data_IF_339434205548
#
_entry.id   IF_339434205548
#
_cell.length_a   1.000
_cell.length_b   1.000
_cell.length_c   1.000
_cell.angle_alpha   90.00
_cell.angle_beta   90.00
_cell.angle_gamma   90.00
#
_symmetry.space_group_name_H-M   'P 1'
#
loop_
_entity.id
_entity.type
_entity.pdbx_description
1 polymer ?
#
# COMPACT_ATOMS: atom_id res chain seq x y z
N UNK A 1 -0.42 -21.77 73.00
CA UNK A 1 0.14 -22.70 72.01
C UNK A 1 -1.04 -22.20 71.12
N UNK A 2 -0.85 -22.40 69.67
CA UNK A 2 -1.68 -22.04 68.47
C UNK A 2 -1.99 -23.07 67.77
N UNK A 3 -3.22 -22.63 67.51
CA UNK A 3 -4.31 -23.75 66.40
C UNK A 3 -3.95 -23.78 64.93
N UNK A 4 -3.55 -24.70 64.07
CA UNK A 4 -3.51 -24.70 62.95
C UNK A 4 -4.91 -25.68 62.09
N UNK A 5 -5.54 -24.72 61.67
CA UNK A 5 -6.74 -25.23 60.80
C UNK A 5 -6.16 -25.49 59.42
N UNK A 6 -6.31 -26.65 58.48
CA UNK A 6 -6.15 -26.70 57.73
C UNK A 6 -7.49 -26.13 56.35
N UNK A 7 -6.92 -25.23 55.60
CA UNK A 7 -7.95 -25.14 54.93
C UNK A 7 -8.21 -26.09 53.43
N UNK A 8 -9.11 -26.40 53.61
CA UNK A 8 -9.70 -27.42 52.69
C UNK A 8 -9.92 -26.55 51.27
N UNK A 9 -8.75 -26.90 50.59
CA UNK A 9 -9.25 -25.91 49.08
C UNK A 9 -10.51 -27.33 48.03
N UNK A 10 -11.63 -26.47 48.20
CA UNK A 10 -12.88 -26.88 47.22
C UNK A 10 -12.14 -26.78 45.73
N UNK A 11 -11.67 -27.29 45.15
CA UNK A 11 -11.43 -27.54 43.25
C UNK A 11 -13.07 -27.46 42.80
N UNK A 12 -13.86 -26.15 42.69
CA UNK A 12 -14.84 -26.70 41.86
C UNK A 12 -13.97 -26.73 39.96
N UNK A 13 -14.59 -27.98 39.60
CA UNK A 13 -14.52 -28.71 38.20
C UNK A 13 -15.31 -27.72 37.35
N UNK A 14 -15.38 -26.75 36.99
CA UNK A 14 -15.23 -26.17 35.42
C UNK A 14 -15.17 -27.27 34.42
N UNK A 15 -15.53 -27.86 33.96
CA UNK A 15 -15.26 -28.63 32.56
C UNK A 15 -14.36 -27.59 31.40
N UNK A 16 -13.35 -27.66 31.30
CA UNK A 16 -12.39 -27.12 30.37
C UNK A 16 -13.35 -26.89 28.66
N UNK A 17 -14.08 -27.52 28.66
CA UNK A 17 -15.06 -28.15 27.62
C UNK A 17 -15.84 -26.62 27.06
N UNK A 18 -16.68 -26.34 28.51
CA UNK A 18 -17.35 -25.33 28.09
C UNK A 18 -16.52 -23.73 28.16
N UNK A 19 -15.30 -23.71 28.23
CA UNK A 19 -14.47 -22.17 27.69
C UNK A 19 -13.65 -22.69 26.39
N UNK A 20 -13.51 -23.69 26.02
CA UNK A 20 -13.16 -23.97 25.01
C UNK A 20 -14.23 -23.86 23.69
N UNK A 21 -15.44 -23.95 24.10
CA UNK A 21 -16.42 -23.81 22.71
C UNK A 21 -16.97 -22.05 23.36
N UNK A 22 -17.16 -21.28 24.19
CA UNK A 22 -17.18 -20.24 24.57
C UNK A 22 -15.99 -19.49 23.30
N UNK A 23 -14.94 -19.93 23.59
CA UNK A 23 -13.98 -19.30 23.19
C UNK A 23 -13.64 -19.23 21.83
N UNK A 24 -14.16 -20.53 21.09
CA UNK A 24 -14.32 -21.31 20.03
C UNK A 24 -15.71 -20.23 18.89
N UNK A 25 -16.29 -20.08 19.82
CA UNK A 25 -17.75 -19.61 19.09
C UNK A 25 -17.58 -17.57 19.50
N UNK A 26 -17.00 -17.35 20.15
CA UNK A 26 -16.06 -15.66 20.05
C UNK A 26 -14.88 -15.31 18.89
N UNK A 27 -14.85 -16.82 18.55
CA UNK A 27 -13.90 -16.47 17.35
C UNK A 27 -14.40 -16.53 16.35
N UNK A 28 -15.22 -17.82 16.07
CA UNK A 28 -16.11 -17.62 14.78
C UNK A 28 -17.01 -16.67 14.71
N UNK A 29 -17.23 -15.88 15.61
CA UNK A 29 -17.78 -14.59 15.64
C UNK A 29 -17.28 -13.68 14.73
N UNK A 30 -15.94 -13.46 15.75
CA UNK A 30 -14.83 -12.33 15.28
C UNK A 30 -14.16 -13.01 13.71
N UNK A 31 -14.43 -13.87 13.42
CA UNK A 31 -13.80 -14.02 11.75
C UNK A 31 -14.89 -13.73 10.96
N UNK A 32 -16.40 -13.89 11.30
CA UNK A 32 -17.55 -13.38 10.61
C UNK A 32 -17.28 -12.49 10.51
N UNK A 33 -16.83 -11.17 11.36
CA UNK A 33 -16.81 -9.55 11.78
C UNK A 33 -15.94 -8.72 10.85
N UNK A 34 -14.86 -9.81 10.59
CA UNK A 34 -13.56 -9.63 9.76
C UNK A 34 -13.34 -10.03 8.86
N UNK A 35 -14.02 -11.01 7.76
CA UNK A 35 -14.42 -10.86 6.35
C UNK A 35 -15.04 -10.03 5.59
N UNK A 36 -13.70 -9.47 4.83
CA UNK A 36 -14.54 -8.66 3.93
C UNK A 36 -15.80 -9.59 3.25
N UNK A 37 -16.75 -9.16 2.97
CA UNK A 37 -18.14 -9.83 2.75
C UNK A 37 -18.24 -9.59 0.77
N UNK A 38 -18.55 -10.84 0.19
CA UNK A 38 -19.15 -9.94 -1.27
C UNK A 38 -19.60 -9.12 -1.48
N UNK A 39 -20.35 -8.40 -0.24
CA UNK A 39 -20.69 -6.89 -0.50
C UNK A 39 -19.58 -5.91 -0.55
N UNK A 40 -18.87 -5.99 0.31
CA UNK A 40 -17.97 -4.97 0.04
C UNK A 40 -16.95 -4.55 -1.29
N UNK A 41 -17.18 -6.08 -2.06
CA UNK A 41 -16.24 -5.93 -3.22
C UNK A 41 -17.07 -5.84 -4.28
N UNK A 42 -18.43 -5.95 -4.01
CA UNK A 42 -19.46 -5.77 -5.08
C UNK A 42 -19.53 -3.65 -5.17
N UNK A 43 -19.70 -3.58 -4.24
CA UNK A 43 -19.38 -2.15 -3.79
C UNK A 43 -18.18 -1.22 -4.07
N UNK A 44 -16.89 -2.33 -3.71
CA UNK A 44 -16.03 -1.64 -4.90
C UNK A 44 -15.82 -1.74 -6.40
N UNK A 45 -16.37 -2.82 -6.94
CA UNK A 45 -16.97 -2.95 -8.25
C UNK A 45 -17.62 -1.35 -8.82
N UNK A 46 -18.74 -1.79 -7.95
CA UNK A 46 -19.60 -0.34 -8.16
C UNK A 46 -19.03 1.10 -8.32
N UNK A 47 -17.98 1.07 -6.95
CA UNK A 47 -17.50 2.76 -7.16
C UNK A 47 -17.01 2.72 -8.42
N UNK A 48 -15.78 1.60 -9.04
CA UNK A 48 -15.01 1.42 -10.25
C UNK A 48 -15.97 1.94 -11.36
N UNK A 49 -16.89 0.90 -11.15
CA UNK A 49 -17.74 1.25 -12.63
C UNK A 49 -18.12 3.15 -12.64
N UNK A 50 -18.85 3.31 -11.21
CA UNK A 50 -19.11 4.78 -11.30
C UNK A 50 -17.86 6.07 -11.88
N UNK A 51 -16.80 5.60 -10.96
CA UNK A 51 -15.58 6.17 -11.13
C UNK A 51 -15.53 6.32 -13.03
N UNK A 52 -15.27 5.09 -13.38
CA UNK A 52 -15.41 4.99 -15.37
C UNK A 52 -16.42 6.10 -15.77
N UNK A 53 -17.21 6.18 -15.48
CA UNK A 53 -18.42 6.89 -16.05
C UNK A 53 -18.44 8.12 -15.86
N UNK A 54 -17.95 8.48 -14.61
CA UNK A 54 -17.63 10.13 -14.47
C UNK A 54 -16.04 10.19 -15.14
N UNK A 55 -14.99 9.82 -15.72
CA UNK A 55 -14.23 10.16 -16.34
C UNK A 55 -14.76 10.20 -17.84
N UNK A 56 -15.33 9.11 -18.24
CA UNK A 56 -15.90 9.43 -19.76
C UNK A 56 -16.66 11.26 -19.78
N UNK A 57 -17.81 10.82 -19.04
CA UNK A 57 -18.75 12.74 -18.95
C UNK A 57 -17.30 13.73 -18.48
N UNK A 58 -16.34 13.47 -17.98
CA UNK A 58 -15.53 14.81 -17.77
C UNK A 58 -14.38 14.74 -18.90
N UNK A 59 -14.52 13.82 -19.91
CA UNK A 59 -13.70 14.02 -21.17
C UNK A 59 -14.26 14.39 -22.37
N UNK A 60 -15.52 14.15 -22.10
CA UNK A 60 -16.31 14.64 -23.13
C UNK A 60 -16.53 16.29 -23.00
N UNK A 61 -16.36 16.57 -21.77
CA UNK A 61 -16.59 18.01 -20.93
C UNK A 61 -15.38 18.98 -21.59
N UNK A 62 -14.35 18.12 -21.45
CA UNK A 62 -12.89 18.72 -22.00
C UNK A 62 -12.94 18.96 -23.45
N UNK A 63 -13.63 18.03 -23.94
CA UNK A 63 -13.79 18.35 -25.90
C UNK A 63 -14.54 19.34 -26.04
N UNK A 64 -15.78 19.87 -25.24
CA UNK A 64 -16.48 20.62 -25.89
C UNK A 64 -15.83 22.12 -24.89
N UNK A 65 -15.21 22.21 -24.13
CA UNK A 65 -14.36 23.29 -23.69
C UNK A 65 -12.91 23.76 -23.86
N UNK A 66 -12.58 23.08 -25.23
CA UNK A 66 -11.50 24.02 -25.85
C UNK A 66 -11.22 25.36 -26.51
N UNK A 67 -12.12 25.78 -25.77
CA UNK A 67 -11.99 27.54 -25.28
C UNK A 67 -12.02 28.80 -24.37
N UNK A 68 -11.08 27.49 -23.00
CA UNK A 68 -11.30 28.64 -21.93
C UNK A 68 -10.00 28.01 -21.07
N UNK A 69 -8.63 28.65 -21.45
CA UNK A 69 -7.46 27.81 -20.92
C UNK A 69 -7.10 27.70 -19.78
N UNK A 70 -7.07 28.54 -18.54
CA UNK A 70 -6.78 27.92 -17.46
C UNK A 70 -7.84 27.06 -16.78
N UNK A 71 -9.12 27.21 -17.00
CA UNK A 71 -10.47 25.91 -16.62
C UNK A 71 -10.25 24.84 -17.19
N UNK A 72 -9.21 24.60 -18.59
CA UNK A 72 -9.16 23.46 -19.28
C UNK A 72 -7.99 22.62 -18.67
N UNK A 73 -7.14 23.78 -17.83
CA UNK A 73 -5.82 23.33 -16.74
C UNK A 73 -6.71 22.41 -15.73
N UNK A 74 -7.04 23.17 -14.99
CA UNK A 74 -8.20 22.63 -14.16
C UNK A 74 -8.33 21.35 -13.89
N UNK A 75 -9.67 21.59 -14.91
CA UNK A 75 -10.36 20.53 -15.48
C UNK A 75 -9.34 19.24 -15.92
N UNK A 76 -8.23 19.01 -16.55
CA UNK A 76 -7.45 17.95 -17.34
C UNK A 76 -6.84 17.59 -15.91
N UNK A 77 -6.50 18.65 -14.92
CA UNK A 77 -5.60 17.64 -13.54
C UNK A 77 -6.20 16.68 -13.01
N UNK A 78 -7.76 17.49 -13.22
CA UNK A 78 -8.78 16.69 -12.65
C UNK A 78 -9.32 15.51 -12.79
N UNK A 79 -9.37 14.92 -14.07
CA UNK A 79 -9.52 14.22 -15.08
C UNK A 79 -8.10 12.72 -14.64
N UNK A 80 -6.89 13.36 -14.81
CA UNK A 80 -5.35 12.91 -14.49
C UNK A 80 -5.85 11.93 -12.91
N UNK A 81 -6.71 12.84 -12.07
CA UNK A 81 -6.57 12.59 -10.35
C UNK A 81 -7.78 11.05 -10.74
N UNK A 82 -9.18 11.58 -11.53
CA UNK A 82 -9.91 10.70 -11.53
C UNK A 82 -9.40 9.09 -12.30
N UNK A 83 -8.49 9.49 -13.24
CA UNK A 83 -7.54 8.04 -13.73
C UNK A 83 -6.77 7.54 -12.48
N UNK A 84 -5.52 8.22 -12.02
CA UNK A 84 -5.42 7.04 -10.60
C UNK A 84 -6.01 6.89 -9.59
N UNK A 85 -7.39 7.57 -9.35
CA UNK A 85 -8.12 6.69 -8.63
C UNK A 85 -9.06 5.47 -8.78
N UNK A 86 -9.45 5.80 -10.48
CA UNK A 86 -9.60 4.51 -10.87
C UNK A 86 -8.89 3.41 -10.04
N UNK A 87 -7.72 3.56 -10.96
CA UNK A 87 -6.20 2.72 -11.08
C UNK A 87 -6.27 2.13 -9.25
N UNK A 88 -6.03 2.89 -8.10
CA UNK A 88 -6.19 2.40 -6.88
C UNK A 88 -7.25 1.41 -6.47
N UNK A 89 -8.57 1.67 -7.03
CA UNK A 89 -9.71 0.58 -6.76
C UNK A 89 -9.55 -0.71 -7.17
N UNK A 90 -8.85 -0.80 -8.61
CA UNK A 90 -8.89 -2.02 -9.20
C UNK A 90 -7.87 -2.88 -8.36
N UNK A 91 -6.68 -2.03 -8.01
CA UNK A 91 -5.66 -2.47 -7.63
C UNK A 91 -6.33 -2.90 -6.29
N UNK A 92 -6.88 -2.68 -5.31
CA UNK A 92 -7.21 -2.56 -4.75
C UNK A 92 -8.27 -3.59 -4.38
N UNK A 93 -9.33 -4.12 -5.53
CA UNK A 93 -9.97 -4.91 -5.73
C UNK A 93 -9.04 -6.58 -6.15
N UNK A 94 -8.04 -6.53 -6.52
CA UNK A 94 -7.24 -7.30 -7.01
C UNK A 94 -6.49 -8.03 -5.53
N UNK A 95 -5.83 -7.05 -4.86
CA UNK A 95 -5.03 -7.35 -3.28
C UNK A 95 -6.45 -8.17 -2.60
N UNK A 96 -7.70 -7.66 -2.76
CA UNK A 96 -8.62 -7.94 -2.25
C UNK A 96 -8.68 -10.41 -2.26
N UNK A 97 -9.02 -9.85 -3.88
CA UNK A 97 -9.47 -11.00 -4.82
C UNK A 97 -8.03 -12.46 -4.51
N UNK A 98 -6.84 -12.01 -4.41
CA UNK A 98 -6.10 -12.83 -4.07
C UNK A 98 -6.14 -13.31 -2.71
N UNK A 99 -6.09 -12.20 -1.31
CA UNK A 99 -6.07 -13.04 -0.01
C UNK A 99 -6.99 -13.71 -0.03
N UNK A 100 -8.50 -13.60 -0.59
CA UNK A 100 -9.58 -14.91 -0.78
C UNK A 100 -8.98 -16.38 -0.98
N UNK A 101 -8.50 -16.47 -2.08
CA UNK A 101 -8.12 -17.31 -2.66
C UNK A 101 -6.42 -18.25 -2.17
N UNK A 102 -5.55 -17.47 -1.44
CA UNK A 102 -4.87 -17.62 -0.35
C UNK A 102 -5.38 -17.96 0.90
N UNK A 103 -6.59 -17.73 1.52
CA UNK A 103 -7.17 -18.43 2.49
C UNK A 103 -7.91 -20.33 2.07
N UNK A 104 -8.29 -20.06 0.47
CA UNK A 104 -8.79 -21.32 0.33
C UNK A 104 -7.87 -22.13 -0.13
N UNK A 105 -7.46 -23.53 0.58
CA UNK A 105 -6.72 -24.33 0.18
C UNK A 105 -6.43 -25.45 -0.96
N UNK A 106 -7.24 -24.81 -2.03
CA UNK A 106 -7.59 -25.40 -3.18
C UNK A 106 -6.62 -24.23 -4.24
N UNK A 107 -5.41 -24.42 -4.36
CA UNK A 107 -4.48 -23.26 -5.25
C UNK A 107 -4.69 -24.25 -6.68
N UNK A 108 -5.93 -23.57 -7.42
CA UNK A 108 -6.32 -23.18 -8.89
C UNK A 108 -7.64 -22.40 -9.30
N UNK A 109 -7.73 -21.46 -8.74
CA UNK A 109 -8.84 -20.23 -9.03
C UNK A 109 -8.36 -18.92 -9.93
N UNK A 110 -7.15 -18.90 -10.10
CA UNK A 110 -7.37 -17.47 -11.48
C UNK A 110 -6.63 -17.95 -12.63
N UNK A 111 -8.07 -18.23 -13.36
CA UNK A 111 -7.22 -18.19 -14.90
C UNK A 111 -6.60 -17.69 -15.62
N UNK A 112 -5.71 -17.58 -16.34
CA UNK A 112 -4.77 -17.00 -17.18
C UNK A 112 -5.37 -15.86 -17.78
N UNK A 113 -6.68 -15.92 -18.14
CA UNK A 113 -7.55 -15.06 -18.81
C UNK A 113 -7.47 -13.66 -17.96
N UNK A 114 -7.59 -13.73 -16.32
CA UNK A 114 -7.92 -12.80 -15.50
C UNK A 114 -6.30 -12.30 -15.41
N UNK A 115 -5.46 -12.34 -15.62
CA UNK A 115 -4.15 -11.70 -15.87
C UNK A 115 -4.00 -11.10 -17.37
N UNK A 116 -4.71 -11.18 -18.60
CA UNK A 116 -4.91 -10.74 -19.91
C UNK A 116 -6.31 -10.47 -19.87
N UNK A 117 -7.17 -10.29 -19.77
CA UNK A 117 -8.11 -8.93 -20.15
C UNK A 117 -7.71 -8.09 -19.82
N UNK A 118 -7.43 -7.03 -21.07
CA UNK A 118 -7.47 -5.80 -21.54
C UNK A 118 -7.12 -4.85 -20.19
N UNK A 119 -6.17 -4.91 -19.50
CA UNK A 119 -5.74 -3.87 -18.55
C UNK A 119 -6.14 -2.15 -19.15
N UNK A 120 -6.76 -1.99 -18.49
CA UNK A 120 -6.91 -0.44 -18.59
C UNK A 120 -5.57 0.47 -17.87
N UNK A 121 -4.75 1.03 -18.50
CA UNK A 121 -3.67 1.04 -17.81
C UNK A 121 -4.20 2.77 -17.79
N UNK A 122 -4.62 3.08 -16.91
CA UNK A 122 -5.06 3.96 -15.84
C UNK A 122 -4.14 5.43 -15.65
N UNK A 123 -3.10 4.90 -15.21
CA UNK A 123 -1.71 5.51 -15.23
C UNK A 123 -1.03 6.09 -16.52
N UNK A 124 -1.55 5.56 -17.51
CA UNK A 124 -0.96 5.68 -18.70
C UNK A 124 -1.84 7.14 -19.39
N UNK A 125 -3.34 6.65 -19.36
CA UNK A 125 -4.43 7.06 -19.34
C UNK A 125 -4.25 8.30 -18.91
N UNK A 126 -3.46 8.84 -17.80
CA UNK A 126 -3.50 10.04 -16.96
C UNK A 126 -2.61 11.12 -17.73
N UNK A 127 -1.45 10.51 -18.07
CA UNK A 127 -0.27 11.56 -18.52
C UNK A 127 -0.85 12.35 -19.78
N UNK A 128 -1.15 12.28 -20.57
CA UNK A 128 -1.85 13.40 -21.50
C UNK A 128 -2.60 14.68 -21.05
N UNK A 129 -2.92 14.48 -19.93
CA UNK A 129 -4.44 15.14 -18.94
C UNK A 129 -3.20 16.19 -18.25
N UNK A 130 -2.08 15.26 -17.40
CA UNK A 130 -0.89 16.02 -16.81
C UNK A 130 -0.18 16.43 -18.02
N UNK A 131 0.53 16.41 -19.26
CA UNK A 131 0.78 17.75 -19.91
C UNK A 131 -0.38 18.79 -20.32
N UNK A 132 -1.24 18.19 -20.52
CA UNK A 132 -2.28 19.23 -20.80
C UNK A 132 -2.21 20.08 -19.63
N UNK A 133 -2.65 19.76 -18.51
CA UNK A 133 -2.18 20.93 -17.35
C UNK A 133 -1.38 21.54 -17.20
N UNK A 134 0.18 21.09 -17.34
CA UNK A 134 1.52 21.52 -17.30
C UNK A 134 1.37 23.19 -18.81
N UNK A 135 0.90 22.91 -19.48
CA UNK A 135 0.49 23.84 -20.15
C UNK A 135 -0.42 25.14 -19.82
N UNK A 136 -1.47 24.67 -19.26
CA UNK A 136 -2.94 25.86 -19.00
C UNK A 136 -2.71 26.15 -17.81
N UNK A 137 -1.88 26.07 -17.01
CA UNK A 137 -2.08 26.25 -15.17
C UNK A 137 -0.81 26.74 -14.67
N UNK A 138 -0.71 27.54 -13.72
CA UNK A 138 0.80 27.54 -12.59
C UNK A 138 0.69 26.26 -12.40
N UNK A 139 2.06 26.04 -12.32
CA UNK A 139 3.06 24.68 -12.05
C UNK A 139 2.94 24.69 -10.54
N UNK A 140 2.16 24.15 -9.74
CA UNK A 140 2.59 23.94 -8.15
C UNK A 140 3.22 22.21 -7.67
N UNK A 141 3.46 22.40 -6.33
CA UNK A 141 3.82 21.41 -6.03
C UNK A 141 3.23 19.80 -6.10
N UNK A 142 1.95 20.39 -5.82
CA UNK A 142 1.09 18.65 -5.54
C UNK A 142 0.64 18.49 -7.32
N UNK A 143 0.82 19.51 -7.81
CA UNK A 143 0.39 18.69 -9.59
C UNK A 143 1.81 18.11 -10.46
N UNK A 144 2.85 18.37 -9.53
CA UNK A 144 4.31 17.95 -9.97
C UNK A 144 4.33 16.34 -9.11
N UNK A 145 3.93 16.51 -8.41
CA UNK A 145 3.69 15.24 -7.28
C UNK A 145 3.28 14.24 -7.49
N UNK A 146 2.08 14.48 -8.11
CA UNK A 146 0.56 14.04 -8.99
C UNK A 146 1.09 13.18 -10.40
N UNK A 147 1.51 14.12 -11.01
CA UNK A 147 1.99 13.80 -12.34
C UNK A 147 3.60 13.02 -11.93
N UNK A 148 4.72 12.79 -11.41
CA UNK A 148 5.38 12.04 -10.71
C UNK A 148 4.83 10.79 -10.81
N UNK A 149 4.29 10.83 -9.57
CA UNK A 149 3.04 9.53 -9.21
C UNK A 149 2.47 8.58 -10.81
N UNK A 150 1.94 9.39 -11.51
CA UNK A 150 1.25 8.63 -12.91
C UNK A 150 2.70 7.93 -13.47
N UNK A 151 3.22 8.89 -13.83
CA UNK A 151 5.06 8.43 -14.59
C UNK A 151 5.63 7.23 -13.85
N UNK A 152 5.74 7.05 -12.93
CA UNK A 152 6.55 5.86 -12.04
C UNK A 152 5.40 5.25 -12.71
N UNK A 153 3.98 4.93 -11.63
CA UNK A 153 3.00 3.95 -11.92
C UNK A 153 3.11 3.52 -13.40
N UNK A 154 3.09 4.14 -14.37
CA UNK A 154 2.62 4.11 -15.53
C UNK A 154 4.15 3.25 -16.74
N UNK A 155 4.83 3.80 -15.92
CA UNK A 155 6.27 3.06 -16.58
C UNK A 155 6.42 1.59 -15.22
N UNK A 156 6.18 1.42 -14.15
CA UNK A 156 5.85 0.31 -13.44
C UNK A 156 4.87 -0.60 -14.53
N UNK A 157 3.92 -0.67 -14.80
CA UNK A 157 2.93 -1.31 -15.41
C UNK A 157 3.39 -1.81 -16.70
N UNK A 158 4.64 -0.98 -17.20
CA UNK A 158 5.18 -1.98 -18.73
C UNK A 158 6.25 -2.38 -18.08
N UNK A 159 6.36 -2.75 -16.90
CA UNK A 159 7.97 -3.18 -16.22
C UNK A 159 9.16 -2.60 -16.27
N UNK A 160 9.17 -1.38 -16.17
CA UNK A 160 9.70 0.19 -16.01
C UNK A 160 9.92 0.83 -17.15
N UNK A 161 9.57 1.08 -17.76
CA UNK A 161 10.13 1.40 -18.90
C UNK A 161 10.59 2.88 -19.04
N UNK A 162 11.95 2.74 -19.39
CA UNK A 162 12.25 3.45 -19.02
C UNK A 162 12.47 5.48 -19.48
N UNK A 163 11.59 5.61 -20.05
CA UNK A 163 11.46 7.00 -20.18
C UNK A 163 10.55 7.67 -19.23
N UNK A 164 9.37 6.97 -19.09
CA UNK A 164 8.67 6.95 -17.97
C UNK A 164 9.35 7.19 -16.87
N UNK A 165 9.71 6.44 -16.09
CA UNK A 165 10.57 5.96 -15.45
C UNK A 165 11.93 7.06 -14.86
N UNK A 166 12.49 7.76 -16.21
CA UNK A 166 13.72 8.94 -16.18
C UNK A 166 12.52 10.16 -15.68
N UNK A 167 11.33 10.60 -16.23
CA UNK A 167 10.68 11.37 -16.29
C UNK A 167 10.06 11.68 -14.72
N UNK A 168 9.78 10.30 -14.00
CA UNK A 168 9.11 10.58 -12.89
C UNK A 168 10.24 10.61 -11.74
N UNK A 169 11.47 10.30 -12.04
CA UNK A 169 12.88 10.29 -11.24
C UNK A 169 13.28 11.85 -11.28
N UNK A 170 13.74 12.46 -12.49
CA UNK A 170 13.44 14.20 -13.05
C UNK A 170 12.28 15.02 -12.08
N UNK A 171 11.06 14.43 -12.09
CA UNK A 171 10.23 15.48 -11.18
C UNK A 171 10.28 15.20 -9.72
N UNK A 172 10.60 13.89 -8.76
CA UNK A 172 11.05 13.83 -7.44
C UNK A 172 12.45 14.50 -7.00
N UNK A 173 13.13 14.76 -8.51
CA UNK A 173 14.87 15.44 -7.87
C UNK A 173 14.66 16.73 -8.02
N UNK A 174 13.34 17.39 -9.10
CA UNK A 174 13.04 18.87 -8.98
C UNK A 174 12.38 18.95 -7.53
N UNK A 175 11.70 18.45 -7.27
CA UNK A 175 10.73 18.56 -6.14
C UNK A 175 10.97 18.45 -4.64
N UNK A 176 12.31 17.59 -4.74
CA UNK A 176 12.95 17.66 -3.57
C UNK A 176 13.92 18.86 -3.66
N UNK A 177 14.65 19.12 -4.43
CA UNK A 177 15.25 20.71 -4.42
C UNK A 177 14.31 21.60 -4.22
N UNK A 178 13.09 22.02 -4.64
CA UNK A 178 12.07 23.02 -4.74
C UNK A 178 11.79 23.15 -3.06
N UNK A 179 11.51 21.54 -2.06
CA UNK A 179 11.16 21.74 -1.12
C UNK A 179 11.78 20.54 -0.17
N UNK A 180 12.72 20.82 0.37
CA UNK A 180 13.83 19.64 0.90
C UNK A 180 13.08 19.32 2.10
N UNK A 181 12.21 19.70 3.09
CA UNK A 181 11.62 19.03 3.99
C UNK A 181 10.62 18.36 4.27
N UNK A 182 10.45 18.15 2.52
CA UNK A 182 8.70 17.09 2.48
C UNK A 182 9.47 15.89 2.22
N UNK A 183 9.54 15.09 2.54
CA UNK A 183 9.86 13.65 2.42
C UNK A 183 9.27 12.94 2.07
N UNK A 184 8.05 13.36 1.89
CA UNK A 184 7.31 12.60 0.60
C UNK A 184 8.22 12.54 -0.85
N UNK A 185 8.42 13.48 -1.33
CA UNK A 185 9.82 13.28 -2.25
C UNK A 185 10.83 12.28 -2.59
N UNK A 186 11.59 12.22 -1.18
CA UNK A 186 12.71 11.28 -1.31
C UNK A 186 12.38 10.23 -1.21
N UNK A 187 10.79 9.75 -0.38
CA UNK A 187 10.20 8.51 -0.17
C UNK A 187 10.22 7.88 -1.68
N UNK A 188 9.36 8.52 -2.63
CA UNK A 188 9.22 7.74 -3.84
C UNK A 188 10.09 7.96 -5.19
N UNK A 189 11.18 8.60 -4.64
CA UNK A 189 12.21 8.04 -5.21
C UNK A 189 13.20 7.25 -4.66
N UNK A 190 12.92 7.02 -3.26
CA UNK A 190 13.15 5.55 -2.87
C UNK A 190 12.61 4.08 -3.06
N UNK A 191 10.94 4.20 -3.21
CA UNK A 191 10.41 3.04 -3.89
C UNK A 191 10.80 2.91 -5.59
N UNK A 192 10.56 4.16 -6.21
CA UNK A 192 11.09 4.12 -7.68
C UNK A 192 12.34 3.75 -7.81
N UNK A 193 13.60 3.51 -7.03
CA UNK A 193 14.69 2.81 -7.42
C UNK A 193 14.76 1.64 -6.90
N UNK A 194 14.08 0.92 -5.86
CA UNK A 194 14.61 -0.40 -5.17
C UNK A 194 13.13 -1.12 -5.95
N UNK A 195 11.89 -0.74 -6.39
CA UNK A 195 11.11 -1.56 -7.51
C UNK A 195 11.60 -2.14 -8.06
N UNK A 196 12.03 -0.64 -9.59
CA UNK A 196 12.84 -0.88 -10.43
C UNK A 196 13.75 -1.91 -10.91
N UNK A 197 14.94 -2.15 -9.54
CA UNK A 197 15.96 -2.52 -9.35
C UNK A 197 15.82 -3.97 -8.47
N UNK A 198 14.50 -4.58 -8.30
CA UNK A 198 14.36 -5.75 -7.74
C UNK A 198 13.03 -6.68 -8.26
N UNK A 199 13.27 -6.60 -9.64
CA UNK A 199 12.20 -7.20 -10.97
C UNK A 199 11.62 -8.38 -10.39
N UNK A 200 10.11 -7.92 -10.09
CA UNK A 200 9.14 -9.25 -10.21
C UNK A 200 8.52 -9.88 -10.87
N UNK A 201 8.69 -9.46 -12.20
CA UNK A 201 7.46 -9.41 -13.31
C UNK A 201 7.75 -9.84 -14.63
N UNK A 202 7.20 -11.01 -15.33
CA UNK A 202 6.76 -11.03 -16.54
C UNK A 202 7.35 -10.63 -17.61
N UNK A 203 7.76 -9.74 -17.63
CA UNK A 203 7.56 -8.85 -18.93
C UNK A 203 9.41 -8.25 -18.39
N UNK A 204 10.49 -8.93 -17.77
CA UNK A 204 11.50 -8.73 -17.66
C UNK A 204 12.72 -8.56 -19.20
N UNK A 205 12.35 -7.20 -20.13
CA UNK A 205 13.38 -6.93 -20.40
C UNK A 205 14.39 -5.62 -19.34
N UNK A 206 15.19 -6.05 -19.85
CA UNK A 206 16.77 -5.95 -18.55
C UNK A 206 16.80 -6.06 -17.48
N UNK A 207 18.03 -6.52 -16.66
CA UNK A 207 18.43 -6.54 -15.69
C UNK A 207 18.00 -5.26 -15.22
N UNK A 208 17.37 -5.03 -13.58
CA UNK A 208 16.95 -3.96 -13.13
C UNK A 208 17.97 -3.20 -12.82
N UNK A 209 17.77 -1.72 -12.70
CA UNK A 209 18.78 -0.67 -12.77
C UNK A 209 19.84 -0.45 -11.49
N UNK A 210 19.59 -1.74 -10.85
CA UNK A 210 20.68 -1.38 -9.54
C UNK A 210 20.79 -0.58 -8.85
N UNK A 211 19.57 0.29 -8.91
CA UNK A 211 19.86 1.68 -8.09
C UNK A 211 19.43 1.11 -6.15
N UNK A 212 19.08 -0.38 -5.82
CA UNK A 212 18.66 -0.94 -4.54
C UNK A 212 20.10 0.13 -3.42
N UNK A 213 20.78 0.05 -3.36
CA UNK A 213 21.29 1.29 -2.56
C UNK A 213 20.95 2.44 -2.68
N UNK A 214 21.08 3.25 -3.55
CA UNK A 214 20.18 4.40 -3.77
C UNK A 214 18.90 4.47 -3.12
N UNK A 215 18.26 3.43 -3.29
CA UNK A 215 17.31 3.61 -2.57
C UNK A 215 17.12 3.60 -0.52
N UNK A 216 18.23 2.18 -0.48
CA UNK A 216 18.49 2.38 0.54
C UNK A 216 18.74 3.78 1.53
N UNK A 217 19.76 4.36 0.82
CA UNK A 217 20.15 5.52 1.33
C UNK A 217 19.73 6.71 1.75
N UNK A 218 18.27 6.58 0.77
CA UNK A 218 17.12 7.57 0.78
C UNK A 218 16.50 6.94 1.86
N UNK A 219 16.26 6.26 2.08
CA UNK A 219 15.31 5.47 3.23
C UNK A 219 15.42 5.83 4.89
N UNK A 220 17.23 5.34 4.85
CA UNK A 220 17.80 6.05 5.69
C UNK A 220 18.11 7.51 6.38
N UNK A 221 18.00 7.94 5.04
CA UNK A 221 18.14 9.84 5.30
C UNK A 221 16.53 10.12 5.50
N UNK A 222 15.93 9.86 5.61
CA UNK A 222 14.17 10.24 5.70
C UNK A 222 14.38 9.63 7.69
N UNK A 223 14.87 8.52 7.68
CA UNK A 223 14.36 7.64 8.81
C UNK A 223 15.57 8.69 10.00
N UNK A 224 16.42 8.93 9.38
CA UNK A 224 17.59 10.12 10.29
C UNK A 224 16.96 11.41 10.79
N UNK A 225 15.81 11.51 9.89
CA UNK A 225 15.29 13.13 9.76
C UNK A 225 13.96 12.47 10.87
N UNK A 226 13.13 11.70 10.64
CA UNK A 226 11.67 11.47 11.33
C UNK A 226 12.18 9.89 11.49
N UNK A 227 12.48 9.79 12.75
CA UNK A 227 12.78 8.37 13.33
C UNK A 227 11.17 7.51 13.52
N UNK A 228 10.26 8.36 13.69
CA UNK A 228 8.74 8.13 13.78
C UNK A 228 7.94 7.36 12.82
N UNK A 229 8.63 7.70 11.54
CA UNK A 229 7.72 7.67 10.33
C UNK A 229 7.48 6.12 10.11
N UNK A 230 6.17 6.03 9.95
CA UNK A 230 5.66 4.33 10.03
C UNK A 230 5.87 4.34 8.87
N UNK A 231 5.23 4.75 7.56
CA UNK A 231 5.21 4.67 6.03
C UNK A 231 6.93 3.99 5.61
N UNK A 232 7.52 4.96 5.71
CA UNK A 232 9.16 5.17 5.33
C UNK A 232 9.92 3.59 5.92
N UNK A 233 9.34 3.30 7.61
CA UNK A 233 9.94 1.97 8.03
C UNK A 233 9.24 0.83 7.25
N UNK A 234 8.12 0.55 7.31
CA UNK A 234 7.21 -0.36 6.55
C UNK A 234 8.43 -0.50 5.10
N UNK A 235 8.85 0.92 4.33
CA UNK A 235 9.29 0.32 3.11
C UNK A 235 10.78 -0.10 3.56
N UNK A 236 11.43 0.49 4.35
CA UNK A 236 13.07 -0.49 4.98
C UNK A 236 12.28 -1.51 5.27
N UNK A 237 11.62 -2.21 5.83
CA UNK A 237 11.10 -3.81 6.60
C UNK A 237 11.24 -4.31 5.28
N UNK A 238 10.36 -4.14 4.37
CA UNK A 238 9.86 -4.77 3.01
C UNK A 238 10.95 -4.76 2.14
N UNK A 239 11.88 -3.71 1.74
CA UNK A 239 13.21 -3.54 1.20
C UNK A 239 13.83 -4.86 1.51
N UNK A 240 14.37 -4.86 3.11
CA UNK A 240 15.02 -5.94 3.86
C UNK A 240 14.56 -7.29 3.41
N UNK A 241 13.16 -7.32 3.48
CA UNK A 241 12.85 -8.63 3.37
C UNK A 241 13.25 -9.52 2.15
N UNK A 242 12.52 -8.44 1.21
CA UNK A 242 13.06 -8.64 -0.20
C UNK A 242 14.50 -8.97 -0.78
N UNK A 243 15.19 -8.17 0.02
CA UNK A 243 16.32 -8.60 -0.08
C UNK A 243 17.00 -10.05 0.27
N UNK A 244 16.36 -10.27 1.21
CA UNK A 244 16.42 -11.81 1.79
C UNK A 244 17.84 -11.59 3.86
N UNK A 245 17.41 -10.18 3.93
CA UNK A 245 18.09 -9.71 4.94
C UNK A 245 16.83 -9.61 6.24
N UNK A 246 16.26 -10.94 6.33
CA UNK A 246 14.84 -11.34 7.29
C UNK A 246 15.08 -11.24 8.78
N UNK A 247 16.45 -10.94 9.24
CA UNK A 247 16.47 -10.87 10.51
C UNK A 247 16.58 -9.02 11.15
N UNK A 248 17.11 -8.29 9.68
CA UNK A 248 17.05 -7.00 10.08
C UNK A 248 15.60 -6.21 9.67
N UNK A 249 15.12 -7.12 8.49
CA UNK A 249 13.19 -6.79 8.17
C UNK A 249 13.04 -6.80 9.72
N UNK A 250 13.16 -8.36 10.18
CA UNK A 250 12.41 -8.67 11.67
C UNK A 250 12.62 -7.49 12.82
N UNK A 251 13.61 -6.73 12.74
CA UNK A 251 14.02 -5.47 13.28
C UNK A 251 13.29 -4.34 13.55
N UNK A 252 13.24 -3.83 11.83
CA UNK A 252 12.53 -2.79 11.44
C UNK A 252 10.70 -3.30 12.16
N UNK A 253 10.41 -4.43 11.37
CA UNK A 253 8.76 -4.53 11.88
C UNK A 253 8.63 -4.45 13.53
N UNK A 254 9.56 -4.73 14.50
CA UNK A 254 9.45 -4.67 15.73
C UNK A 254 9.53 -3.23 16.05
N UNK A 255 10.17 -2.44 15.46
CA UNK A 255 10.42 -1.11 15.75
C UNK A 255 9.29 -0.63 15.44
N UNK A 256 8.85 -0.63 14.50
CA UNK A 256 6.86 -0.26 14.08
C UNK A 256 6.48 -0.45 14.65
N UNK A 257 6.19 -1.62 14.95
CA UNK A 257 5.14 -2.17 16.28
C UNK A 257 5.26 -1.54 17.72
N UNK A 258 6.10 -1.21 18.11
CA UNK A 258 6.88 -0.70 19.17
C UNK A 258 6.19 1.38 19.04
N UNK A 259 6.32 1.71 17.94
CA UNK A 259 6.14 2.80 17.58
C UNK A 259 4.26 3.41 17.45
N UNK A 260 3.63 2.23 16.98
CA UNK A 260 2.19 2.32 17.13
C UNK A 260 1.62 2.17 18.35
N UNK A 261 2.11 1.19 18.93
CA UNK A 261 1.82 1.52 20.66
C UNK A 261 2.36 2.36 21.61
N UNK A 262 3.11 2.97 20.64
CA UNK A 262 3.34 4.15 21.56
C UNK A 262 2.65 5.61 21.23
N UNK A 263 1.43 5.19 19.93
CA UNK A 263 0.94 6.40 19.22
C UNK A 263 -0.58 6.06 19.89
N UNK A 264 -0.87 4.90 20.22
CA UNK A 264 -2.24 4.44 21.11
C UNK A 264 -2.23 4.82 22.57
N UNK A 265 -0.70 4.74 23.31
CA UNK A 265 -1.04 5.27 24.51
C UNK A 265 -0.88 6.37 24.68
N UNK A 266 -0.59 7.42 23.14
CA UNK A 266 -0.69 9.14 23.62
C UNK A 266 -2.04 9.13 22.84
N UNK A 267 -3.05 8.17 22.77
CA UNK A 267 -4.61 8.42 22.18
C UNK A 267 -4.37 9.00 20.71
N UNK A 268 -3.35 8.62 20.20
CA UNK A 268 -3.22 9.08 18.38
C UNK A 268 -3.75 8.17 17.60
N UNK A 269 -4.07 6.68 18.00
CA UNK A 269 -5.09 5.86 17.36
C UNK A 269 -6.53 5.56 17.75
N UNK A 270 -7.10 6.47 16.50
CA UNK A 270 -8.98 6.08 16.37
C UNK A 270 -9.17 4.63 16.71
N UNK A 271 -9.91 3.95 17.33
CA UNK A 271 -10.33 2.67 17.07
C UNK A 271 -9.46 1.88 18.11
N UNK A 272 -8.30 2.30 18.57
CA UNK A 272 -7.34 1.50 19.14
C UNK A 272 -6.14 0.70 18.44
N UNK A 273 -5.64 -0.12 18.77
CA UNK A 273 -4.53 -0.76 17.95
C UNK A 273 -5.11 -1.87 17.28
N UNK A 274 -6.16 -3.13 17.92
CA UNK A 274 -6.94 -3.68 17.26
C UNK A 274 -7.29 -3.72 15.91
N UNK A 275 -7.81 -2.38 16.04
CA UNK A 275 -8.27 -2.00 14.60
C UNK A 275 -7.62 -1.04 13.67
N UNK A 276 -6.66 -1.12 13.94
CA UNK A 276 -5.10 -0.76 13.40
C UNK A 276 -4.83 -1.36 12.20
N UNK A 277 -5.09 -0.83 11.06
CA UNK A 277 -4.69 -1.47 9.82
C UNK A 277 -2.69 -1.71 9.41
N UNK A 278 -1.93 -0.73 10.01
CA UNK A 278 -0.52 -0.46 9.81
C UNK A 278 -0.56 -1.77 10.88
N UNK A 279 -0.87 -1.86 12.80
CA UNK A 279 -0.70 -2.42 13.70
C UNK A 279 -0.59 -3.84 13.41
N UNK A 280 -2.26 -4.11 12.40
CA UNK A 280 -2.36 -5.89 12.32
C UNK A 280 -1.01 -5.98 10.77
N UNK A 281 -0.96 -5.46 10.08
CA UNK A 281 0.10 -5.58 8.54
C UNK A 281 1.45 -6.01 9.51
N UNK A 282 1.93 -4.99 10.38
CA UNK A 282 2.93 -5.44 11.48
C UNK A 282 3.14 -6.74 12.09
N UNK A 283 2.26 -7.11 12.76
CA UNK A 283 1.88 -8.46 13.52
C UNK A 283 2.07 -9.74 12.61
N UNK A 284 1.10 -9.45 11.59
CA UNK A 284 1.05 -10.61 9.98
C UNK A 284 2.70 -10.89 9.89
N UNK A 285 3.48 -9.56 9.31
CA UNK A 285 4.82 -9.59 8.80
C UNK A 285 5.88 -10.30 9.92
N UNK A 286 5.85 -9.87 11.50
CA UNK A 286 6.50 -10.75 12.34
C UNK A 286 6.11 -11.96 12.56
N UNK A 287 4.93 -12.51 12.54
CA UNK A 287 4.55 -13.72 12.17
C UNK A 287 5.15 -14.85 11.05
N UNK A 288 5.23 -13.94 9.78
CA UNK A 288 5.53 -14.86 8.79
C UNK A 288 6.96 -14.87 8.62
N UNK A 289 7.79 -14.16 8.71
CA UNK A 289 9.20 -14.16 9.02
C UNK A 289 9.56 -15.19 10.13
N UNK A 290 8.82 -15.01 11.61
CA UNK A 290 9.23 -16.02 12.49
C UNK A 290 8.55 -17.43 11.71
N UNK A 291 7.52 -17.96 11.32
CA UNK A 291 7.21 -19.23 10.79
C UNK A 291 8.48 -19.31 9.98
N UNK A 292 8.73 -18.66 9.37
CA UNK A 292 9.72 -18.92 8.19
C UNK A 292 11.23 -19.23 8.28
N UNK A 293 11.69 -19.04 10.18
CA UNK A 293 12.91 -19.45 10.01
C UNK A 293 12.59 -20.59 10.98
N UNK A 294 11.65 -21.14 11.11
CA UNK A 294 10.95 -22.42 11.96
C UNK A 294 11.32 -23.62 10.73
N UNK A 295 11.38 -22.64 10.07
CA UNK A 295 10.95 -24.23 8.52
C UNK A 295 12.34 -24.25 7.96
N UNK A 296 13.77 -23.70 8.43
CA UNK A 296 15.28 -24.06 8.25
C UNK A 296 16.34 -24.59 9.25
#
# INVERSE_FOLDING_TARGET
>A
MKTLIPLSLILLLTSCDSLEDLARENWEKKQAKNQVNFEDVEKWKQNLALNESELRNLDKAIHDMVGQTAKAGALSWKIAQAYMKASNYEMGLRFYQRSLDESSADTNGLSKEAKNQGRVAYWESALPYFDRALIYRDVDKQLLFEMGLAYANASKDMGWEPERRSRAVEIFHALTRFDPKDSRFPYQLALIYFDSSVSTGTWAIQEGYRDVEKAMNLIDAILLVEPENVATRFAKANFLYQLGKTNQSYSEYQSIKSIIEDFDKRGEIRGGLENNASYQNVIRNIEKIQSSNLMK
#
